data_IF_024709538696
#
_entry.id   IF_024709538696
#
_cell.length_a   1.000
_cell.length_b   1.000
_cell.length_c   1.000
_cell.angle_alpha   90.00
_cell.angle_beta   90.00
_cell.angle_gamma   90.00
#
_symmetry.space_group_name_H-M   'P 1'
#
loop_
_entity.id
_entity.type
_entity.pdbx_description
1 polymer ?
#
# COMPACT_ATOMS: atom_id res chain seq x y z
N UNK A 1 1.40 5.51 -22.42
CA UNK A 1 1.05 4.22 -21.41
C UNK A 1 1.09 4.50 -19.89
N UNK A 2 -0.13 5.31 -19.57
CA UNK A 2 -0.17 5.65 -18.22
C UNK A 2 0.86 4.76 -17.22
N UNK A 3 1.13 5.04 -16.15
CA UNK A 3 1.81 4.53 -15.28
C UNK A 3 0.96 4.66 -14.14
N UNK A 4 0.51 3.34 -14.12
CA UNK A 4 0.05 2.78 -13.15
C UNK A 4 0.31 2.61 -11.46
N UNK A 5 0.07 3.70 -10.55
CA UNK A 5 0.36 3.79 -9.32
C UNK A 5 0.03 2.80 -8.60
N UNK A 6 0.76 1.78 -7.91
CA UNK A 6 0.91 0.73 -6.94
C UNK A 6 1.49 1.36 -5.52
N UNK A 7 -0.02 1.13 -4.69
CA UNK A 7 0.84 1.56 -3.34
C UNK A 7 0.94 0.52 -2.63
N UNK A 8 1.98 0.25 -1.74
CA UNK A 8 2.56 -0.81 -0.88
C UNK A 8 2.68 -0.14 0.37
N UNK A 9 1.62 -0.37 1.01
CA UNK A 9 1.55 -0.13 2.81
C UNK A 9 1.62 -0.92 3.58
N UNK A 10 2.46 -0.77 4.82
CA UNK A 10 3.71 -1.59 5.39
C UNK A 10 3.19 -1.65 6.87
N UNK A 11 2.97 -2.05 8.01
CA UNK A 11 2.51 -2.41 9.68
C UNK A 11 3.63 -2.07 10.09
N UNK A 12 5.06 -2.50 9.21
CA UNK A 12 6.40 -2.92 9.82
C UNK A 12 7.38 -2.74 9.39
N UNK A 13 8.10 -1.31 9.00
CA UNK A 13 9.07 -1.40 7.79
C UNK A 13 10.63 -2.80 8.26
N UNK A 14 11.04 -2.72 9.06
CA UNK A 14 12.04 -3.40 10.45
C UNK A 14 11.69 -4.94 9.76
N UNK A 15 10.75 -5.19 10.29
CA UNK A 15 10.40 -6.79 9.79
C UNK A 15 10.26 -6.85 8.46
N UNK A 16 9.84 -6.07 7.78
CA UNK A 16 9.40 -5.86 6.10
C UNK A 16 11.45 -6.41 5.33
N UNK A 17 12.16 -5.02 5.75
CA UNK A 17 13.32 -5.28 5.26
C UNK A 17 14.35 -6.25 5.72
N UNK A 18 13.97 -6.81 6.79
CA UNK A 18 14.53 -8.40 7.29
C UNK A 18 14.07 -9.30 6.07
N UNK A 19 12.92 -9.71 5.95
CA UNK A 19 12.01 -10.39 5.15
C UNK A 19 13.00 -10.64 3.33
N UNK A 20 12.94 -8.98 3.42
CA UNK A 20 13.63 -8.99 1.86
C UNK A 20 14.98 -8.57 1.67
N UNK A 21 15.72 -8.62 2.77
CA UNK A 21 17.61 -9.17 3.17
C UNK A 21 17.65 -10.34 2.64
N UNK A 22 16.78 -11.31 2.57
CA UNK A 22 16.44 -12.73 2.92
C UNK A 22 16.47 -13.35 1.61
N UNK A 23 15.62 -12.77 0.31
CA UNK A 23 15.37 -12.91 -0.41
C UNK A 23 16.74 -12.66 -1.75
N UNK A 24 17.47 -11.98 -1.32
CA UNK A 24 18.67 -11.60 -1.75
C UNK A 24 20.16 -11.98 -0.77
N UNK A 25 20.07 -13.01 -0.19
CA UNK A 25 21.06 -13.49 0.87
C UNK A 25 22.11 -14.22 -0.37
N UNK A 26 21.51 -14.95 -1.71
CA UNK A 26 22.54 -15.40 -2.91
C UNK A 26 23.53 -14.12 -4.04
N UNK A 27 23.62 -12.88 -3.48
CA UNK A 27 24.68 -12.14 -3.66
C UNK A 27 24.35 -11.41 -5.34
N UNK A 28 23.70 -11.82 -5.89
CA UNK A 28 23.39 -11.05 -7.49
C UNK A 28 22.21 -10.71 -7.22
N UNK A 29 22.63 -9.11 -7.80
CA UNK A 29 21.51 -8.09 -8.73
C UNK A 29 20.55 -8.80 -9.59
N UNK A 30 19.06 -9.32 -8.48
CA UNK A 30 17.97 -9.55 -9.64
C UNK A 30 17.62 -8.62 -10.42
N UNK A 31 16.95 -9.08 -11.60
CA UNK A 31 16.43 -8.50 -12.60
C UNK A 31 15.26 -7.22 -11.96
N UNK A 32 14.37 -6.44 -12.49
CA UNK A 32 13.59 -5.53 -12.40
C UNK A 32 12.27 -6.70 -11.59
N UNK A 33 11.83 -7.57 -12.44
CA UNK A 33 10.63 -8.27 -11.95
C UNK A 33 10.46 -9.21 -11.04
N UNK A 34 12.30 -9.74 -10.74
CA UNK A 34 12.25 -10.23 -9.39
C UNK A 34 12.16 -9.48 -8.14
N UNK A 35 12.89 -8.41 -8.67
CA UNK A 35 13.14 -7.31 -7.64
C UNK A 35 11.86 -7.11 -7.08
N UNK A 36 10.70 -6.75 -8.22
CA UNK A 36 9.34 -6.33 -7.84
C UNK A 36 8.58 -7.75 -6.78
N UNK A 37 9.03 -8.95 -7.25
CA UNK A 37 8.12 -10.31 -6.40
C UNK A 37 9.05 -10.18 -5.29
N UNK A 38 10.18 -9.89 -4.75
CA UNK A 38 10.46 -10.09 -3.92
C UNK A 38 10.15 -8.92 -2.32
N UNK A 39 10.03 -7.70 -3.11
CA UNK A 39 9.00 -6.28 -2.48
C UNK A 39 7.90 -7.18 -1.88
N UNK A 40 6.70 -7.57 -3.14
CA UNK A 40 5.77 -8.04 -2.81
C UNK A 40 5.51 -9.33 -1.88
N UNK A 41 6.56 -10.28 -1.77
CA UNK A 41 6.57 -11.07 -0.76
C UNK A 41 6.98 -11.20 0.31
N UNK A 42 8.03 -9.76 0.69
CA UNK A 42 8.37 -9.42 2.20
C UNK A 42 7.18 -8.47 2.34
N UNK A 43 6.04 -8.04 1.66
CA UNK A 43 4.64 -7.09 1.98
C UNK A 43 3.70 -7.91 2.34
N UNK A 44 4.17 -9.77 2.13
CA UNK A 44 2.72 -10.53 2.65
C UNK A 44 1.93 -11.06 1.19
N UNK A 45 2.56 -10.63 0.07
CA UNK A 45 1.62 -11.22 -1.52
C UNK A 45 2.77 -12.42 -2.15
N UNK A 46 1.43 -12.88 -2.60
CA UNK A 46 2.50 -13.83 -3.60
C UNK A 46 3.51 -13.71 -4.76
N UNK A 47 2.93 -12.70 -5.27
CA UNK A 47 4.28 -12.10 -6.05
C UNK A 47 3.69 -10.27 -6.52
N UNK A 48 4.03 -10.03 -7.64
CA UNK A 48 3.64 -8.37 -8.29
C UNK A 48 2.43 -8.75 -8.96
N UNK A 49 2.25 -9.56 -9.52
CA UNK A 49 0.69 -9.85 -10.03
C UNK A 49 -0.53 -10.01 -8.83
N UNK A 50 -0.28 -10.56 -7.91
CA UNK A 50 -1.11 -10.71 -6.83
C UNK A 50 -1.60 -9.16 -6.13
N UNK A 51 0.19 -8.32 -5.49
CA UNK A 51 -0.29 -7.11 -5.35
C UNK A 51 -1.04 -6.08 -6.12
N UNK A 52 -0.96 -6.03 -7.36
CA UNK A 52 -1.70 -5.30 -8.63
C UNK A 52 -3.21 -5.99 -8.43
N UNK A 53 -3.28 -6.68 -8.38
CA UNK A 53 -4.62 -7.44 -8.66
C UNK A 53 -5.14 -7.03 -7.14
N UNK A 54 -4.86 -6.99 -6.14
CA UNK A 54 -5.71 -6.15 -5.21
C UNK A 54 -5.87 -5.19 -4.69
N UNK A 55 -5.10 -4.39 -5.93
CA UNK A 55 -5.43 -2.78 -6.13
C UNK A 55 -6.31 -2.39 -7.49
N UNK A 56 -6.44 -3.47 -8.12
CA UNK A 56 -7.71 -3.22 -9.21
C UNK A 56 -8.51 -2.60 -9.16
N UNK A 57 -9.27 -3.17 -7.86
CA UNK A 57 -10.40 -2.47 -6.91
C UNK A 57 -10.64 -1.46 -6.45
N UNK A 58 -9.50 -0.64 -5.87
CA UNK A 58 -9.30 0.74 -5.06
C UNK A 58 -8.72 1.39 -5.77
N UNK A 59 -10.36 2.18 -6.27
CA UNK A 59 -10.34 3.47 -7.34
C UNK A 59 -9.07 4.37 -5.55
N UNK A 60 -8.34 5.19 -6.41
CA UNK A 60 -7.35 6.35 -6.18
C UNK A 60 -8.15 7.22 -4.96
N UNK A 61 -7.71 6.82 -3.74
CA UNK A 61 -8.31 7.86 -2.88
C UNK A 61 -8.09 9.07 -3.27
N UNK A 62 -8.85 9.88 -3.96
CA UNK A 62 -8.56 11.44 -4.17
C UNK A 62 -9.04 12.23 -2.96
N UNK A 63 -8.25 12.51 -2.34
CA UNK A 63 -8.17 13.81 -1.22
C UNK A 63 -9.60 14.50 -1.27
N UNK A 64 -10.95 13.79 -0.90
CA UNK A 64 -11.95 14.45 -1.04
C UNK A 64 -11.89 16.23 0.19
N UNK A 65 -10.89 17.04 -0.82
CA UNK A 65 -10.79 18.03 -0.12
C UNK A 65 -12.46 18.61 -0.13
N UNK A 66 -13.04 19.70 0.60
CA UNK A 66 -14.12 20.95 0.82
C UNK A 66 -15.54 20.42 1.51
N UNK A 67 -16.17 20.63 0.90
CA UNK A 67 -17.68 21.13 1.42
C UNK A 67 -18.03 19.97 1.93
N UNK A 68 -17.55 18.70 1.33
CA UNK A 68 -18.36 17.35 1.74
C UNK A 68 -17.55 16.90 2.91
N UNK A 69 -16.52 16.77 2.86
CA UNK A 69 -15.57 16.50 4.03
C UNK A 69 -15.60 17.37 5.47
N UNK A 70 -15.80 18.78 5.03
CA UNK A 70 -16.37 19.43 6.15
C UNK A 70 -18.03 19.13 7.07
N UNK A 71 -18.94 18.84 6.09
CA UNK A 71 -20.18 18.28 6.71
C UNK A 71 -20.00 17.28 7.32
N UNK A 72 -19.24 16.45 6.50
CA UNK A 72 -19.03 14.71 7.62
C UNK A 72 -18.32 15.13 9.04
N UNK A 73 -17.45 16.08 9.07
CA UNK A 73 -16.70 16.99 10.17
C UNK A 73 -17.28 17.49 11.34
N UNK A 74 -18.53 18.02 10.48
CA UNK A 74 -19.52 18.58 11.75
C UNK A 74 -20.37 17.51 12.16
N UNK A 75 -20.69 16.38 11.77
CA UNK A 75 -21.24 14.74 12.50
C UNK A 75 -20.88 14.59 14.02
N UNK A 76 -19.51 14.87 13.81
CA UNK A 76 -18.61 14.25 15.04
C UNK A 76 -18.25 15.28 16.59
N UNK A 77 -18.58 14.71 17.30
CA UNK A 77 -17.93 15.54 18.18
C UNK A 77 -16.87 15.63 18.66
N UNK A 78 -16.38 17.07 19.71
CA UNK A 78 -14.97 17.11 19.96
C UNK A 78 -14.43 16.05 20.10
N UNK A 79 -14.92 14.91 21.04
CA UNK A 79 -14.26 13.49 21.07
C UNK A 79 -14.19 12.43 19.91
N UNK A 80 -14.23 12.71 18.72
CA UNK A 80 -14.84 11.51 17.56
C UNK A 80 -15.94 10.98 17.64
N UNK A 81 -16.99 11.68 18.57
CA UNK A 81 -18.33 10.27 18.33
C UNK A 81 -19.08 10.82 17.55
N UNK A 82 -19.84 9.98 16.83
CA UNK A 82 -20.76 10.37 15.73
C UNK A 82 -22.31 10.85 16.13
N UNK A 83 -22.63 11.86 16.10
CA UNK A 83 -23.37 11.93 16.67
C UNK A 83 -24.51 11.57 15.93
N UNK A 84 -25.75 10.95 15.78
CA UNK A 84 -26.77 10.31 15.24
C UNK A 84 -28.01 11.64 15.29
#
# INVERSE_FOLDING_TARGET
>A
MTRETISLTLPDVSAFARVLKSEFDGGAIPGHQSLLNAIARAGGYRNFQHLKATQTGTDPVEPVEGRAVSRALARFTPAGLLES
#
